data_IF_324346871058
#
_entry.id   IF_324346871058
#
_cell.length_a   1.000
_cell.length_b   1.000
_cell.length_c   1.000
_cell.angle_alpha   90.00
_cell.angle_beta   90.00
_cell.angle_gamma   90.00
#
_symmetry.space_group_name_H-M   'P 1'
#
loop_
_entity.id
_entity.type
_entity.pdbx_description
1 polymer ?
#
# COMPACT_ATOMS: atom_id res chain seq x y z
N UNK A 1 4.63 -9.40 18.94
CA UNK A 1 3.64 -9.74 17.99
C UNK A 1 3.22 -8.14 17.36
N UNK A 2 2.68 -8.69 16.18
CA UNK A 2 2.45 -7.76 14.96
C UNK A 2 0.83 -7.77 14.83
N UNK A 3 1.02 -6.25 14.21
CA UNK A 3 -0.29 -6.43 13.36
C UNK A 3 0.05 -5.97 11.59
N UNK A 4 -0.95 -6.81 10.80
CA UNK A 4 -1.21 -6.65 9.71
C UNK A 4 -2.25 -5.95 8.96
N UNK A 5 -1.99 -4.68 8.62
CA UNK A 5 -3.48 -3.75 7.96
C UNK A 5 -3.51 -4.07 6.75
N UNK A 6 -4.58 -4.19 6.46
CA UNK A 6 -5.47 -4.11 5.35
C UNK A 6 -6.60 -3.68 4.64
N UNK A 7 -6.72 -2.81 3.55
CA UNK A 7 -8.12 -2.33 3.64
C UNK A 7 -9.02 -3.42 2.84
N UNK A 8 -10.16 -2.89 3.06
CA UNK A 8 -11.31 -3.80 2.61
C UNK A 8 -11.58 -4.23 1.34
N UNK A 9 -10.51 -3.46 0.08
CA UNK A 9 -10.33 -3.73 -1.38
C UNK A 9 -9.24 -4.39 -1.39
N UNK A 10 -8.23 -4.65 -0.66
CA UNK A 10 -7.00 -5.07 -0.78
C UNK A 10 -6.98 -6.61 -0.51
N UNK A 11 -6.27 -7.02 -0.89
CA UNK A 11 -5.98 -8.67 -0.85
C UNK A 11 -4.58 -9.04 -1.12
N UNK A 12 -4.27 -10.06 -0.40
CA UNK A 12 -2.95 -10.96 -0.38
C UNK A 12 -2.67 -12.12 -0.91
N UNK A 13 -1.71 -12.76 -1.24
CA UNK A 13 -2.05 -13.83 -2.06
C UNK A 13 -1.57 -15.00 -0.89
N UNK A 14 -1.98 -16.55 -1.09
CA UNK A 14 -2.11 -17.49 -0.27
C UNK A 14 -0.60 -17.66 0.16
N UNK A 15 0.29 -17.57 -0.88
CA UNK A 15 1.88 -17.29 -0.31
C UNK A 15 2.77 -16.41 0.91
N UNK A 16 1.93 -15.59 0.51
CA UNK A 16 1.91 -14.66 1.81
C UNK A 16 2.05 -14.97 2.87
N UNK A 17 0.71 -15.08 2.97
CA UNK A 17 -0.07 -15.80 4.32
C UNK A 17 0.59 -17.12 4.85
N UNK A 18 1.05 -17.94 3.67
CA UNK A 18 1.89 -18.97 4.33
C UNK A 18 3.45 -18.38 4.96
N UNK A 19 3.75 -17.92 4.29
CA UNK A 19 5.07 -17.31 4.49
C UNK A 19 5.33 -16.61 5.86
N UNK A 20 4.18 -15.95 6.38
CA UNK A 20 4.06 -14.71 7.19
C UNK A 20 4.82 -14.92 8.40
N UNK A 21 4.88 -15.85 8.86
CA UNK A 21 5.50 -16.40 10.26
C UNK A 21 7.13 -16.31 10.13
N UNK A 22 7.60 -17.03 8.93
CA UNK A 22 8.97 -16.78 8.52
C UNK A 22 9.58 -15.78 8.07
N UNK A 23 8.85 -14.71 7.62
CA UNK A 23 8.89 -12.97 6.99
C UNK A 23 9.51 -12.42 8.51
N UNK A 24 8.25 -12.44 9.18
CA UNK A 24 8.42 -11.87 10.95
C UNK A 24 10.02 -12.69 11.50
N UNK A 25 9.76 -13.77 11.66
CA UNK A 25 11.27 -14.57 12.71
C UNK A 25 12.49 -13.82 11.91
N UNK A 26 11.97 -13.62 10.35
CA UNK A 26 13.92 -13.31 9.64
C UNK A 26 13.96 -11.44 9.48
N UNK A 27 12.83 -10.92 10.08
CA UNK A 27 12.49 -9.37 10.18
C UNK A 27 12.19 -8.92 11.26
N UNK A 28 13.29 -8.76 12.67
CA UNK A 28 12.90 -8.17 13.57
C UNK A 28 12.96 -6.94 13.83
N UNK A 29 11.74 -5.90 13.35
CA UNK A 29 12.03 -4.85 13.29
C UNK A 29 10.56 -4.46 13.25
N UNK A 30 10.32 -3.04 13.85
CA UNK A 30 9.00 -2.42 13.97
C UNK A 30 8.04 -2.02 13.03
N UNK A 31 8.56 -2.01 11.69
CA UNK A 31 7.51 -1.65 10.77
C UNK A 31 7.95 -2.40 9.53
N UNK A 32 7.12 -3.10 8.97
CA UNK A 32 7.67 -3.96 7.51
C UNK A 32 7.41 -3.01 6.22
N UNK A 33 7.63 -2.39 5.16
CA UNK A 33 6.96 -1.71 4.32
C UNK A 33 7.02 -2.65 3.63
N UNK A 34 5.56 -2.96 2.54
CA UNK A 34 5.22 -4.33 1.74
C UNK A 34 4.48 -3.62 0.49
N UNK A 35 5.16 -3.78 -0.90
CA UNK A 35 5.16 -3.19 -2.02
C UNK A 35 3.58 -3.32 -2.20
N UNK A 36 2.30 -2.50 -3.07
CA UNK A 36 1.24 -2.55 -3.18
C UNK A 36 1.24 -2.55 -4.72
N UNK A 37 0.55 -3.69 -5.41
CA UNK A 37 -0.08 -3.51 -6.91
C UNK A 37 -1.40 -2.74 -7.00
N UNK A 38 -0.99 -1.58 -7.26
CA UNK A 38 -2.16 -1.19 -7.92
C UNK A 38 -2.70 -1.31 -9.37
N UNK A 39 -3.81 -1.39 -9.49
CA UNK A 39 -4.63 -1.35 -11.36
C UNK A 39 -5.63 -1.20 -11.33
N UNK A 40 -6.01 -0.02 -12.42
CA UNK A 40 -7.21 0.57 -12.59
C UNK A 40 -7.77 -0.05 -14.04
N UNK A 41 -9.47 -0.59 -13.49
CA UNK A 41 -9.54 -1.01 -14.51
C UNK A 41 -9.93 -0.04 -15.53
N UNK A 42 -9.83 0.31 -16.89
CA UNK A 42 -10.45 1.04 -17.58
C UNK A 42 -9.69 2.25 -17.85
N UNK A 43 -8.40 2.37 -17.35
CA UNK A 43 -7.22 3.58 -17.53
C UNK A 43 -7.09 3.62 -19.25
N UNK A 44 -6.90 4.52 -18.99
CA UNK A 44 -6.33 4.92 -20.79
C UNK A 44 -5.30 5.95 -20.17
N UNK A 45 -4.33 6.12 -21.23
CA UNK A 45 -3.33 6.69 -21.68
C UNK A 45 -3.16 8.59 -21.50
N UNK A 46 -4.38 8.85 -21.50
CA UNK A 46 -4.96 10.52 -20.80
C UNK A 46 -5.39 10.10 -19.58
N UNK A 47 -5.51 9.63 -18.63
CA UNK A 47 -5.29 9.41 -17.52
C UNK A 47 -4.24 9.42 -16.59
N UNK A 48 -3.30 8.50 -17.22
CA UNK A 48 -2.15 8.39 -17.35
C UNK A 48 -0.95 9.63 -17.33
N UNK A 49 -1.19 10.55 -18.42
CA UNK A 49 -0.29 12.17 -18.61
C UNK A 49 -1.32 12.93 -17.26
N UNK A 50 -2.93 12.66 -16.99
CA UNK A 50 -3.26 13.71 -16.21
C UNK A 50 -2.95 13.57 -14.84
N UNK A 51 -2.79 12.43 -14.55
CA UNK A 51 -2.40 12.04 -12.70
C UNK A 51 -0.83 11.81 -13.11
N UNK A 52 -0.49 11.58 -13.90
CA UNK A 52 1.26 11.79 -13.58
C UNK A 52 1.42 9.67 -13.44
N UNK A 53 0.75 8.81 -13.83
CA UNK A 53 0.91 7.28 -13.66
C UNK A 53 1.89 6.89 -14.32
N UNK A 54 2.39 6.36 -14.22
CA UNK A 54 3.41 5.26 -14.26
C UNK A 54 3.14 4.10 -14.73
N UNK A 55 3.09 2.93 -15.84
CA UNK A 55 2.16 1.63 -15.91
C UNK A 55 3.51 0.65 -16.20
N UNK A 56 3.65 -0.44 -15.69
CA UNK A 56 4.62 -0.98 -15.90
C UNK A 56 3.97 -1.76 -17.56
N UNK A 57 4.78 -3.38 -17.66
CA UNK A 57 4.42 -3.73 -18.56
C UNK A 57 2.64 -5.19 -18.24
N UNK A 58 3.11 -5.13 -16.43
CA UNK A 58 2.06 -5.78 -16.19
C UNK A 58 0.95 -5.74 -15.61
N UNK A 59 1.16 -3.98 -16.40
CA UNK A 59 -0.28 -3.11 -15.81
C UNK A 59 -0.55 -2.45 -14.91
N UNK A 60 0.74 -2.11 -14.06
CA UNK A 60 0.67 -2.31 -12.51
C UNK A 60 0.85 -0.28 -12.39
N UNK A 61 0.17 0.44 -11.66
CA UNK A 61 0.43 1.26 -11.66
C UNK A 61 1.32 2.13 -10.80
N UNK A 62 2.44 2.90 -10.93
CA UNK A 62 3.05 3.66 -9.83
C UNK A 62 3.96 2.14 -9.07
N UNK A 63 4.18 1.08 -9.04
CA UNK A 63 5.11 -0.24 -8.97
C UNK A 63 6.10 0.00 -8.16
N UNK A 64 7.00 -0.04 -7.07
CA UNK A 64 6.19 -0.57 -6.04
C UNK A 64 5.53 0.43 -5.56
N UNK A 65 4.30 0.69 -4.70
CA UNK A 65 3.89 1.36 -3.72
C UNK A 65 3.56 0.89 -2.55
N UNK A 66 5.09 1.43 -1.93
CA UNK A 66 5.35 0.76 -0.85
C UNK A 66 4.43 1.49 0.12
N UNK A 67 3.80 0.36 1.31
CA UNK A 67 3.04 0.47 2.24
C UNK A 67 3.48 -0.08 3.91
N UNK A 68 3.46 0.59 4.58
CA UNK A 68 4.07 0.28 5.93
C UNK A 68 2.70 -0.52 6.81
N UNK A 69 2.67 -1.42 6.47
CA UNK A 69 1.45 -2.47 6.64
C UNK A 69 1.47 -3.37 7.81
N UNK A 70 2.81 -4.02 8.13
CA UNK A 70 2.75 -5.03 9.32
C UNK A 70 3.47 -4.13 9.95
N UNK A 71 3.16 -3.95 11.45
CA UNK A 71 4.29 -3.24 12.63
C UNK A 71 4.13 -3.92 14.10
N UNK A 72 4.34 -3.63 15.09
CA UNK A 72 4.52 -3.96 15.94
C UNK A 72 3.55 -3.77 16.83
N UNK A 73 2.80 -4.81 18.05
CA UNK A 73 2.39 -3.53 18.70
C UNK A 73 2.24 -3.55 19.99
N UNK A 74 2.98 -1.88 19.97
CA UNK A 74 3.30 -1.44 21.05
C UNK A 74 2.65 0.09 21.07
N UNK A 75 2.59 1.06 22.31
CA UNK A 75 1.95 1.67 22.51
C UNK A 75 2.60 3.26 21.61
N UNK A 76 3.82 3.30 21.58
CA UNK A 76 4.30 4.01 20.56
C UNK A 76 4.17 4.01 19.14
N UNK A 77 3.66 3.17 18.69
CA UNK A 77 3.83 2.67 17.11
C UNK A 77 2.03 2.63 16.88
N UNK A 78 2.01 3.71 16.05
CA UNK A 78 0.02 4.09 15.74
C UNK A 78 0.05 4.71 14.75
N UNK A 79 -1.35 4.45 14.08
CA UNK A 79 -1.95 5.49 13.03
C UNK A 79 -1.80 6.93 13.48
N UNK A 80 -1.76 8.03 12.64
CA UNK A 80 -1.62 9.21 13.28
C UNK A 80 -2.04 9.81 11.29
N UNK A 81 -2.88 10.90 11.12
CA UNK A 81 -3.67 11.77 10.45
C UNK A 81 -5.10 11.00 9.78
N UNK A 82 -6.37 11.80 10.13
CA UNK A 82 -7.42 11.22 9.12
C UNK A 82 -7.21 10.31 7.45
N UNK A 83 -6.83 11.83 7.13
CA UNK A 83 -6.22 11.20 5.22
C UNK A 83 -4.56 11.67 5.33
N UNK A 84 -4.44 10.45 4.58
CA UNK A 84 -2.82 10.07 4.32
C UNK A 84 -2.25 9.54 5.78
N UNK A 85 -3.09 8.61 5.76
CA UNK A 85 -3.06 7.35 7.06
C UNK A 85 -1.22 7.36 7.05
N UNK A 86 -0.69 7.26 8.42
CA UNK A 86 0.82 7.08 8.51
C UNK A 86 1.13 6.94 9.94
N UNK A 87 1.95 5.76 9.56
CA UNK A 87 2.34 4.93 11.17
C UNK A 87 3.48 5.66 11.75
N UNK A 88 3.47 6.26 13.09
CA UNK A 88 4.49 6.89 13.53
C UNK A 88 5.00 6.01 15.07
N UNK A 89 6.44 6.73 15.40
CA UNK A 89 6.50 6.41 16.53
C UNK A 89 7.87 4.72 16.49
N UNK A 90 7.38 4.27 15.38
CA UNK A 90 8.73 3.21 14.62
C UNK A 90 10.24 3.75 14.76
N UNK A 91 10.97 2.81 15.10
CA UNK A 91 12.78 2.89 15.07
C UNK A 91 13.46 2.37 13.93
N UNK A 92 12.99 0.73 14.16
CA UNK A 92 13.39 0.17 12.91
C UNK A 92 12.28 0.15 11.78
N UNK A 93 12.83 -0.89 10.68
CA UNK A 93 12.22 -0.41 9.41
C UNK A 93 13.19 -1.77 8.53
N UNK A 94 11.62 -2.45 7.63
CA UNK A 94 12.53 -2.91 6.65
C UNK A 94 11.82 -3.38 5.54
N UNK A 95 11.77 -3.57 4.01
CA UNK A 95 11.00 -3.70 2.99
C UNK A 95 10.82 -4.88 2.81
N UNK A 96 9.85 -5.68 2.00
CA UNK A 96 10.09 -6.57 1.60
C UNK A 96 10.52 -7.12 -0.23
N UNK A 97 11.13 -8.26 -0.29
CA UNK A 97 11.43 -8.01 -1.97
C UNK A 97 10.22 -7.38 -2.69
N UNK A 98 10.44 -7.07 -3.69
CA UNK A 98 9.37 -6.37 -5.20
C UNK A 98 8.79 -7.52 -6.08
N UNK A 99 8.37 -8.48 -4.96
CA UNK A 99 7.77 -9.64 -5.96
C UNK A 99 6.34 -9.76 -5.59
N UNK A 100 5.82 -10.33 -6.63
CA UNK A 100 4.10 -10.40 -6.95
C UNK A 100 3.52 -11.08 -5.61
N UNK A 101 4.15 -12.04 -5.48
CA UNK A 101 3.25 -13.01 -4.07
C UNK A 101 4.02 -12.25 -2.94
N UNK A 102 4.63 -11.35 -2.33
CA UNK A 102 4.79 -10.31 -1.32
C UNK A 102 3.74 -8.86 -1.34
N UNK A 103 3.43 -8.98 -2.55
CA UNK A 103 2.39 -8.11 -2.98
C UNK A 103 1.01 -7.78 -1.85
N UNK A 104 0.71 -6.65 -1.55
CA UNK A 104 -0.67 -6.02 -1.48
C UNK A 104 -1.47 -5.60 -2.79
N UNK A 105 -2.45 -6.72 -3.32
CA UNK A 105 -3.18 -6.60 -4.65
C UNK A 105 -4.19 -5.21 -4.55
N UNK A 106 -4.55 -4.57 -4.92
CA UNK A 106 -5.25 -3.18 -4.97
C UNK A 106 -5.94 -2.89 -6.64
N UNK A 107 -7.21 -3.76 -6.61
CA UNK A 107 -8.04 -3.14 -7.69
C UNK A 107 -8.70 -2.25 -7.79
N UNK A 108 -9.20 -0.98 -8.82
CA UNK A 108 -9.91 -0.31 -8.63
C UNK A 108 -10.33 -0.20 -10.31
N UNK A 109 -11.47 0.58 -10.56
CA UNK A 109 -12.32 0.75 -11.41
C UNK A 109 -11.84 1.98 -11.79
N UNK A 110 -11.72 2.97 -12.67
CA UNK A 110 -11.28 4.21 -13.11
C UNK A 110 -12.32 5.09 -12.56
N UNK A 111 -13.34 4.97 -12.90
CA UNK A 111 -13.98 6.03 -12.31
C UNK A 111 -14.13 6.12 -10.42
N UNK A 112 -13.67 5.37 -9.61
CA UNK A 112 -13.59 5.35 -8.42
C UNK A 112 -12.42 5.98 -8.14
N UNK A 113 -11.07 5.45 -9.30
CA UNK A 113 -9.70 6.24 -9.10
C UNK A 113 -9.91 7.85 -9.05
N UNK A 114 -10.69 8.41 -10.35
CA UNK A 114 -10.81 9.43 -10.64
C UNK A 114 -11.66 10.60 -9.23
N UNK A 115 -12.96 9.54 -8.69
CA UNK A 115 -13.83 9.92 -7.69
C UNK A 115 -12.47 10.26 -5.96
N UNK A 116 -12.08 9.38 -6.06
CA UNK A 116 -11.04 9.38 -4.81
C UNK A 116 -9.98 10.70 -5.23
N UNK A 117 -10.02 11.01 -6.59
CA UNK A 117 -8.25 11.62 -6.53
C UNK A 117 -9.14 13.24 -6.26
N UNK A 118 -10.29 13.53 -6.66
CA UNK A 118 -11.12 14.62 -6.56
C UNK A 118 -11.22 14.72 -4.84
N UNK A 119 -11.44 13.70 -4.28
CA UNK A 119 -11.73 14.23 -3.30
C UNK A 119 -10.35 14.67 -2.30
N UNK A 120 -9.62 13.99 -2.53
CA UNK A 120 -8.12 13.88 -1.62
C UNK A 120 -7.51 15.58 -2.50
N UNK A 121 -8.26 15.87 -3.39
CA UNK A 121 -7.75 17.38 -3.87
C UNK A 121 -8.69 18.30 -2.83
N UNK A 122 -9.46 18.30 -2.84
CA UNK A 122 -10.57 19.07 -2.65
C UNK A 122 -10.66 19.17 -0.81
N UNK A 123 -10.14 17.60 -0.51
CA UNK A 123 -9.87 17.78 1.37
C UNK A 123 -8.71 18.41 2.07
N UNK A 124 -7.32 18.15 0.38
CA UNK A 124 -6.13 18.37 1.15
C UNK A 124 -5.44 20.09 0.80
N UNK A 125 -6.07 20.39 -0.66
CA UNK A 125 -5.89 21.46 -1.26
C UNK A 125 -6.82 22.32 -1.43
N UNK A 126 -8.06 21.94 -1.10
CA UNK A 126 -9.68 23.28 -0.95
C UNK A 126 -9.68 23.82 -0.03
N UNK A 127 -8.75 23.74 1.37
CA UNK A 127 -8.33 24.55 2.47
C UNK A 127 -7.39 25.38 2.17
#
# INVERSE_FOLDING_TARGET
DYSFNLDADEMISHWFMKDIHDILEGNEVDLIFVPRINTVDGITEQHCKTYGYKINEKGWINYPDWQGRIFRNRPNIRWEKPVHEQITGFQTYAYLPMEQKYSIVHPKTIERQVKQNKFYNEEISGN
#
